data_IF_250299896898
#
_entry.id   IF_250299896898
#
_cell.length_a   1.000
_cell.length_b   1.000
_cell.length_c   1.000
_cell.angle_alpha   90.00
_cell.angle_beta   90.00
_cell.angle_gamma   90.00
#
_symmetry.space_group_name_H-M   'P 1'
#
loop_
_entity.id
_entity.type
_entity.pdbx_description
1 polymer ?
#
# COMPACT_ATOMS: atom_id res chain seq x y z
N UNK A 1 3.29 11.72 10.06
CA UNK A 1 2.34 12.15 9.15
C UNK A 1 2.26 11.14 7.96
N UNK A 2 1.18 10.11 8.24
CA UNK A 2 0.00 9.02 7.20
C UNK A 2 -0.76 9.96 6.33
N UNK A 3 -0.17 9.88 4.43
CA UNK A 3 -0.49 10.63 3.83
C UNK A 3 -1.06 9.43 2.89
N UNK A 4 -2.13 9.69 1.60
CA UNK A 4 -2.37 9.16 0.82
C UNK A 4 -2.02 9.69 -0.19
N UNK A 5 -1.62 8.62 -2.09
CA UNK A 5 -1.90 9.44 -2.91
C UNK A 5 -2.59 9.63 -3.51
N UNK A 6 -2.31 11.59 -4.56
CA UNK A 6 -3.08 11.77 -5.06
C UNK A 6 -4.28 11.27 -6.19
N UNK A 7 -3.49 10.38 -6.57
CA UNK A 7 -3.64 10.00 -8.23
C UNK A 7 -4.91 8.64 -7.73
N UNK A 8 -5.94 8.50 -8.42
CA UNK A 8 -7.07 7.49 -8.55
C UNK A 8 -5.98 6.37 -8.92
N UNK A 9 -6.85 4.86 -8.28
CA UNK A 9 -5.61 3.50 -8.30
C UNK A 9 -7.36 2.64 -8.25
N UNK A 10 -7.19 1.32 -8.85
CA UNK A 10 -8.27 0.36 -9.02
C UNK A 10 -8.74 0.37 -7.11
N UNK A 11 -8.30 1.21 -5.99
CA UNK A 11 -8.91 0.62 -4.92
C UNK A 11 -9.60 2.02 -4.51
N UNK A 12 -9.88 2.72 -5.25
CA UNK A 12 -10.65 3.79 -5.28
C UNK A 12 -12.19 3.43 -5.88
N UNK A 13 -12.13 2.44 -6.76
CA UNK A 13 -12.76 1.93 -7.95
C UNK A 13 -13.48 0.97 -6.98
N UNK A 14 -12.68 0.00 -6.61
CA UNK A 14 -12.87 -1.01 -5.57
C UNK A 14 -14.38 -0.85 -4.61
N UNK A 15 -13.49 0.55 -3.55
CA UNK A 15 -14.18 0.91 -2.96
C UNK A 15 -15.62 1.50 -2.89
N UNK A 16 -15.64 2.13 -4.49
CA UNK A 16 -16.68 2.93 -4.44
C UNK A 16 -17.54 1.84 -5.44
N UNK A 17 -17.48 1.10 -5.69
CA UNK A 17 -18.20 0.14 -6.80
C UNK A 17 -18.85 -0.80 -5.98
N UNK A 18 -17.95 -1.50 -4.90
CA UNK A 18 -18.42 -2.83 -4.24
C UNK A 18 -18.56 -2.70 -2.38
N UNK A 19 -18.30 -1.13 -2.30
CA UNK A 19 -18.65 -1.16 -0.95
C UNK A 19 -17.04 -1.99 0.36
N UNK A 20 -16.63 -2.45 -0.31
CA UNK A 20 -15.08 -2.94 0.07
C UNK A 20 -14.14 -1.85 0.94
N UNK A 21 -13.68 -1.86 2.37
CA UNK A 21 -12.85 -0.84 2.11
C UNK A 21 -11.28 -1.28 1.81
N UNK A 22 -10.65 -0.45 1.25
CA UNK A 22 -9.21 -0.52 0.43
C UNK A 22 -8.24 0.06 1.49
N UNK A 23 -7.11 -0.43 1.67
CA UNK A 23 -5.89 0.47 1.29
C UNK A 23 -4.95 0.11 0.67
N UNK A 24 -4.17 1.00 -0.25
CA UNK A 24 -3.22 0.65 -1.10
C UNK A 24 -1.53 1.26 -0.23
N UNK A 25 -0.54 0.08 -0.06
CA UNK A 25 0.37 0.34 0.85
C UNK A 25 1.74 -0.10 -0.39
N UNK A 26 2.82 0.02 -0.51
CA UNK A 26 3.83 -0.36 -1.45
C UNK A 26 4.99 0.74 -2.11
N UNK A 27 6.27 0.21 -2.20
CA UNK A 27 7.29 0.74 -2.36
C UNK A 27 7.39 1.98 -3.15
N UNK A 28 7.86 2.97 -3.53
CA UNK A 28 8.29 3.95 -4.09
C UNK A 28 7.73 5.34 -3.60
N UNK A 29 7.96 6.55 -4.43
CA UNK A 29 7.35 7.41 -3.96
C UNK A 29 6.74 8.29 -5.15
N UNK A 30 5.63 8.99 -4.71
CA UNK A 30 4.71 9.18 -5.57
C UNK A 30 5.04 10.50 -6.74
N UNK A 31 6.02 11.04 -6.21
CA UNK A 31 7.11 12.23 -7.41
C UNK A 31 7.52 11.46 -8.21
N UNK A 32 7.90 10.04 -8.20
CA UNK A 32 9.07 8.63 -9.28
C UNK A 32 7.51 8.64 -10.16
N UNK A 33 6.34 8.29 -10.44
CA UNK A 33 5.54 7.52 -10.79
C UNK A 33 5.59 8.32 -12.21
N UNK A 34 5.45 7.61 -13.07
CA UNK A 34 5.69 7.70 -14.62
C UNK A 34 6.56 8.98 -14.94
N UNK A 35 7.63 8.87 -14.23
CA UNK A 35 9.01 9.85 -14.77
C UNK A 35 10.21 8.64 -15.95
N UNK A 36 10.45 9.26 -16.71
CA UNK A 36 11.53 8.46 -17.59
C UNK A 36 12.23 7.89 -17.00
N UNK A 37 13.00 8.05 -15.83
CA UNK A 37 13.75 7.99 -15.01
C UNK A 37 13.21 7.39 -13.50
N UNK A 38 12.13 6.46 -13.62
CA UNK A 38 11.89 6.38 -12.60
C UNK A 38 12.44 5.40 -11.74
N UNK A 39 12.43 5.82 -10.19
CA UNK A 39 13.52 4.84 -9.31
C UNK A 39 12.54 4.94 -8.12
N UNK A 40 12.84 3.19 -7.47
CA UNK A 40 12.40 3.52 -6.15
C UNK A 40 13.64 2.60 -5.25
N UNK A 41 13.95 3.35 -4.29
CA UNK A 41 14.59 3.07 -3.30
C UNK A 41 14.25 1.40 -2.31
N UNK A 42 15.09 0.79 -2.94
CA UNK A 42 15.61 -0.57 -2.27
C UNK A 42 15.40 -0.96 -0.85
N UNK A 43 15.79 -0.05 0.34
CA UNK A 43 15.18 0.13 1.24
C UNK A 43 13.42 -0.28 1.48
N UNK A 44 12.54 0.55 0.80
CA UNK A 44 11.11 0.93 0.72
C UNK A 44 10.43 -0.61 0.47
N UNK A 45 11.18 -1.52 -0.53
CA UNK A 45 11.00 -3.14 -1.10
C UNK A 45 11.02 -3.99 0.19
N UNK A 46 11.82 -3.67 1.31
CA UNK A 46 12.10 -4.52 2.22
C UNK A 46 11.24 -4.59 2.95
N UNK A 47 10.99 -3.14 3.31
CA UNK A 47 9.88 -2.67 4.63
C UNK A 47 8.61 -2.74 3.83
N UNK A 48 8.20 -2.56 2.65
CA UNK A 48 6.97 -3.31 1.93
C UNK A 48 6.23 -4.62 2.23
N UNK A 49 7.62 -5.60 1.82
CA UNK A 49 7.48 -7.01 1.42
C UNK A 49 7.25 -7.35 3.22
N UNK A 50 7.91 -6.74 4.14
CA UNK A 50 7.70 -7.25 6.03
C UNK A 50 5.90 -6.65 6.34
N UNK A 51 5.54 -5.67 6.08
CA UNK A 51 4.47 -4.85 6.00
C UNK A 51 3.70 -6.10 5.63
N UNK A 52 3.30 -6.52 3.92
CA UNK A 52 2.64 -7.66 4.05
C UNK A 52 2.76 -9.08 4.46
N UNK A 53 3.95 -9.27 4.87
CA UNK A 53 4.16 -10.60 5.15
C UNK A 53 3.47 -10.76 6.96
N UNK A 54 3.60 -9.58 7.46
CA UNK A 54 3.30 -9.10 9.03
C UNK A 54 1.67 -9.16 9.30
N UNK A 55 0.96 -8.95 8.35
CA UNK A 55 -0.96 -8.80 8.12
C UNK A 55 -1.69 -9.95 8.64
N UNK A 56 -1.54 -10.78 7.91
CA UNK A 56 -2.24 -12.19 8.16
C UNK A 56 -1.48 -12.84 10.06
N UNK A 57 -0.17 -12.69 9.96
CA UNK A 57 0.09 -12.79 11.68
C UNK A 57 -0.48 -11.89 12.51
N UNK A 58 -0.55 -10.68 12.29
CA UNK A 58 -1.22 -9.60 13.19
C UNK A 58 -2.63 -9.63 12.84
N UNK A 59 -3.11 -10.08 12.02
CA UNK A 59 -4.83 -10.22 12.00
C UNK A 59 -5.52 -10.84 13.02
N UNK A 60 -4.44 -12.93 12.80
CA UNK A 60 -4.84 -13.38 13.43
C UNK A 60 -4.67 -13.81 14.99
N UNK A 61 -3.74 -13.10 15.58
CA UNK A 61 -3.55 -12.57 16.76
C UNK A 61 -4.65 -11.57 17.48
N UNK A 62 -5.47 -10.79 16.29
CA UNK A 62 -6.28 -9.80 17.10
C UNK A 62 -7.69 -11.20 17.05
N UNK A 63 -7.83 -11.89 16.30
CA UNK A 63 -8.89 -12.50 16.10
C UNK A 63 -8.99 -13.36 17.05
N UNK A 64 -8.14 -13.69 18.04
CA UNK A 64 -7.85 -14.64 19.37
C UNK A 64 -8.33 -14.06 20.51
N UNK A 65 -8.23 -12.81 20.14
CA UNK A 65 -8.63 -11.32 21.52
C UNK A 65 -10.64 -12.08 21.69
#
# INVERSE_FOLDING_TARGET
MVDKWTFSTNGVSIMGRHGIPVIGFGPGKEAEAHAPNEKTLKNHIVTCAAMYASIPLTYLSELKK
#
